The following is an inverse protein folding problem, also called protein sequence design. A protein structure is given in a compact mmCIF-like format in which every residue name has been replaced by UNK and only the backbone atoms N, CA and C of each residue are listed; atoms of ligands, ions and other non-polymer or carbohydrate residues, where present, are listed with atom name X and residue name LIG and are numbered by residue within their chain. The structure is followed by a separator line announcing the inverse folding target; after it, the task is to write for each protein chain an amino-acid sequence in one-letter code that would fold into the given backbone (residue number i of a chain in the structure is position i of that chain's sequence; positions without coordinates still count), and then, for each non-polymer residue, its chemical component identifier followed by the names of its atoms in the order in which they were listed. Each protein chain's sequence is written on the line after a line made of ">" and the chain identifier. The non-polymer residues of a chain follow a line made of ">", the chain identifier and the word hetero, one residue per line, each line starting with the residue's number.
data_IF_910775371268
#
_entry.id   IF_910775371268
#
_cell.length_a   1.000
_cell.length_b   1.000
_cell.length_c   1.000
_cell.angle_alpha   90.00
_cell.angle_beta   90.00
_cell.angle_gamma   90.00
#
_symmetry.space_group_name_H-M   'P 1'
#
loop_
_entity.id
_entity.type
_entity.pdbx_description
1 polymer ?
#
# COMPACT_ATOMS: atom_id res chain seq x y z
N UNK A 1 -9.08 18.55 5.32
CA UNK A 1 -8.98 17.69 6.83
C UNK A 1 -8.52 16.61 6.37
N UNK A 2 -8.01 16.10 7.61
CA UNK A 2 -7.36 14.27 7.26
C UNK A 2 -8.40 13.58 7.71
N UNK A 3 -8.34 12.09 7.16
CA UNK A 3 -9.09 11.09 7.75
C UNK A 3 -8.05 9.84 7.86
N UNK A 4 -8.18 9.11 8.91
CA UNK A 4 -7.72 7.74 9.45
C UNK A 4 -7.58 6.74 8.37
N UNK A 5 -6.34 6.26 8.19
CA UNK A 5 -5.82 5.54 6.86
C UNK A 5 -5.06 6.06 5.98
N UNK A 6 -5.73 7.35 5.64
CA UNK A 6 -5.05 8.30 4.15
C UNK A 6 -3.21 8.17 4.36
N UNK A 7 -3.06 8.15 3.09
CA UNK A 7 -1.65 7.94 2.77
C UNK A 7 -1.18 9.66 2.23
N UNK A 8 -0.22 10.23 2.86
CA UNK A 8 0.44 11.51 1.85
C UNK A 8 1.64 10.83 1.58
N UNK A 9 2.09 11.94 0.48
CA UNK A 9 3.52 11.82 -0.37
C UNK A 9 4.17 13.30 -0.72
N UNK A 10 5.27 13.70 -0.04
CA UNK A 10 5.88 14.55 -0.53
C UNK A 10 6.22 14.81 -1.83
N UNK A 11 6.26 15.36 -2.78
CA UNK A 11 6.80 15.28 -3.78
C UNK A 11 7.94 15.75 -4.48
N UNK A 12 8.31 16.26 -3.51
CA UNK A 12 9.59 17.20 -3.48
C UNK A 12 10.70 16.44 -3.08
N UNK A 13 10.84 16.11 -1.58
CA UNK A 13 11.38 15.16 -0.88
C UNK A 13 11.50 13.78 -1.03
N UNK A 14 9.95 13.17 -1.30
CA UNK A 14 9.64 11.70 -1.17
C UNK A 14 9.01 11.06 0.05
N UNK A 15 9.16 11.61 1.12
CA UNK A 15 8.55 11.45 2.26
C UNK A 15 7.01 10.65 1.94
N UNK A 16 6.36 9.67 2.85
CA UNK A 16 5.38 9.01 2.77
C UNK A 16 4.64 8.95 4.20
N UNK A 17 3.51 9.23 5.08
CA UNK A 17 3.02 9.44 5.90
C UNK A 17 1.41 9.15 5.60
N UNK A 18 0.91 8.30 6.79
CA UNK A 18 -0.15 7.58 6.87
C UNK A 18 -0.65 8.26 8.29
N UNK A 19 -2.04 8.64 8.00
CA UNK A 19 -2.94 9.00 9.24
C UNK A 19 -3.47 8.44 10.46
N UNK A 20 -2.85 8.59 10.99
CA UNK A 20 -3.36 7.52 12.48
C UNK A 20 -4.40 8.05 13.39
N UNK A 21 -4.37 9.62 13.43
CA UNK A 21 -5.25 10.39 13.87
C UNK A 21 -5.69 11.83 13.15
N UNK A 22 -6.92 11.20 12.67
CA UNK A 22 -7.23 12.26 11.74
C UNK A 22 -7.44 13.67 12.70
N UNK A 23 -6.91 14.70 11.97
CA UNK A 23 -7.38 16.07 12.50
C UNK A 23 -7.62 17.17 11.61
N UNK A 24 -7.71 18.26 11.38
CA UNK A 24 -8.15 19.95 11.03
C UNK A 24 -7.33 20.13 9.80
N UNK A 25 -5.99 20.19 10.22
CA UNK A 25 -5.43 20.60 9.68
C UNK A 25 -4.76 20.19 7.99
N UNK A 26 -4.09 20.99 7.83
CA UNK A 26 -3.13 20.27 6.12
C UNK A 26 -1.66 20.28 6.50
N UNK A 27 -1.43 18.63 5.74
CA UNK A 27 -0.17 18.21 5.72
C UNK A 27 1.01 19.38 4.83
N UNK A 28 2.26 19.64 5.54
CA UNK A 28 2.99 20.37 4.75
C UNK A 28 4.37 19.95 4.63
N UNK A 29 4.96 19.84 3.81
CA UNK A 29 6.58 19.24 3.74
C UNK A 29 7.14 19.80 2.75
N UNK A 30 8.09 20.16 3.04
CA UNK A 30 9.15 20.91 1.79
C UNK A 30 8.42 22.53 1.18
N UNK A 31 7.87 22.88 2.42
CA UNK A 31 7.16 24.19 1.78
C UNK A 31 5.56 24.44 1.07
N UNK A 32 5.53 23.06 0.55
CA UNK A 32 4.16 22.30 -0.10
C UNK A 32 3.85 21.29 0.72
N UNK A 33 2.22 21.63 0.13
CA UNK A 33 1.03 20.82 0.87
C UNK A 33 1.46 19.53 -0.12
N UNK A 34 1.37 18.26 1.30
CA UNK A 34 1.61 16.79 0.75
C UNK A 34 0.23 16.12 0.03
N UNK A 35 1.01 15.46 -1.13
CA UNK A 35 -0.15 14.93 -2.45
C UNK A 35 -1.19 14.00 -1.20
N UNK A 36 -2.22 13.54 -1.18
CA UNK A 36 -2.91 12.77 -1.28
C UNK A 36 -3.19 11.86 -1.99
N UNK A 37 -2.51 10.16 -1.92
CA UNK A 37 -2.58 9.33 -2.84
C UNK A 37 -3.70 8.47 -3.02
N UNK A 38 -4.52 8.34 -3.72
CA UNK A 38 -5.82 7.61 -4.30
C UNK A 38 -5.24 6.75 -4.46
N UNK A 39 -6.25 5.80 -3.55
CA UNK A 39 -6.06 3.86 -3.96
C UNK A 39 -6.61 3.59 -5.24
N UNK A 40 -6.09 3.10 -6.03
CA UNK A 40 -6.77 2.56 -7.36
C UNK A 40 -6.57 1.00 -7.33
N UNK A 41 -8.04 0.45 -7.86
CA UNK A 41 -8.82 -0.57 -7.94
C UNK A 41 -9.00 -1.35 -9.21
N UNK A 42 -8.61 -0.33 -10.17
CA UNK A 42 -8.30 -1.21 -11.90
C UNK A 42 -6.85 -1.37 -12.22
N UNK A 43 -6.10 -2.37 -12.99
CA UNK A 43 -5.23 -2.43 -13.42
C UNK A 43 -5.53 -1.83 -14.83
N UNK A 44 -4.47 -1.04 -15.17
CA UNK A 44 -3.80 -0.50 -16.60
C UNK A 44 -2.86 -0.88 -17.09
N UNK A 45 -2.54 -1.62 -18.61
CA UNK A 45 -1.36 -1.51 -18.67
C UNK A 45 -1.12 -3.15 -18.76
N UNK A 46 0.70 -3.21 -19.21
CA UNK A 46 1.32 -4.27 -19.06
C UNK A 46 1.29 -4.54 -17.37
N UNK A 47 1.63 -3.90 -16.42
CA UNK A 47 2.06 -4.57 -15.18
C UNK A 47 0.80 -4.63 -14.38
N UNK A 48 0.81 -5.46 -13.16
CA UNK A 48 -0.39 -5.45 -12.48
C UNK A 48 -0.06 -5.00 -10.90
N UNK A 49 -1.00 -4.78 -10.80
CA UNK A 49 -1.13 -3.76 -8.98
C UNK A 49 -1.83 -4.34 -8.26
N UNK A 50 -3.13 -4.67 -8.83
CA UNK A 50 -4.31 -4.66 -8.03
C UNK A 50 -3.85 -6.33 -6.94
N UNK A 51 -3.83 -5.43 -5.60
CA UNK A 51 -3.17 -6.99 -4.83
C UNK A 51 -4.61 -7.66 -4.43
N UNK A 52 -3.64 -9.21 -4.59
CA UNK A 52 -4.94 -10.31 -4.89
C UNK A 52 -4.90 -11.45 -3.52
N UNK A 53 -5.88 -11.34 -2.48
CA UNK A 53 -5.76 -11.80 -1.63
C UNK A 53 -5.95 -13.36 -1.53
N UNK A 54 -5.32 -14.62 -0.74
CA UNK A 54 -5.61 -16.21 -0.91
C UNK A 54 -4.91 -16.60 0.38
N UNK A 55 -6.63 -17.00 0.76
CA UNK A 55 -6.22 -17.51 2.26
C UNK A 55 -5.91 -18.96 2.18
N UNK A 56 -4.82 -18.86 3.07
CA UNK A 56 -3.54 -20.21 3.57
C UNK A 56 -3.97 -20.51 4.89
N UNK A 57 -2.93 -21.97 5.65
CA UNK A 57 -3.83 -22.59 6.53
C UNK A 57 -3.66 -21.68 7.97
N UNK A 58 -2.50 -20.65 7.96
CA UNK A 58 -2.60 -20.05 9.33
C UNK A 58 -3.14 -18.62 9.62
N UNK A 59 -3.77 -17.79 7.86
CA UNK A 59 -4.22 -17.10 7.78
C UNK A 59 -4.45 -16.68 6.50
N UNK A 60 -3.42 -15.68 5.67
CA UNK A 60 -3.80 -14.89 4.55
C UNK A 60 -2.36 -14.57 3.50
N UNK A 61 -2.22 -14.91 2.13
CA UNK A 61 -0.98 -14.53 1.56
C UNK A 61 -1.63 -13.27 0.64
N UNK A 62 -1.20 -12.16 1.01
CA UNK A 62 -1.32 -11.08 -0.65
C UNK A 62 0.00 -11.21 -1.27
N UNK A 63 -0.46 -11.27 -2.62
CA UNK A 63 0.23 -11.16 -4.10
C UNK A 63 0.53 -10.12 -4.66
N UNK A 64 0.80 -9.57 -4.90
CA UNK A 64 0.80 -8.23 -6.17
C UNK A 64 0.23 -8.94 -7.46
N UNK A 65 -1.22 -8.14 -7.97
CA UNK A 65 -1.65 -8.42 -9.27
C UNK A 65 -1.50 -10.15 -9.74
N UNK A 66 -2.13 -9.85 -10.50
CA UNK A 66 -2.13 -11.73 -11.57
C UNK A 66 -1.01 -12.04 -11.76
N UNK A 67 0.01 -11.15 -12.55
CA UNK A 67 1.40 -11.55 -12.76
C UNK A 67 2.40 -10.65 -11.90
N UNK A 68 3.24 -11.35 -11.87
CA UNK A 68 4.58 -11.08 -10.86
C UNK A 68 4.91 -9.70 -11.24
N UNK A 69 4.64 -8.79 -10.48
CA UNK A 69 5.47 -7.08 -10.20
C UNK A 69 6.91 -7.62 -10.25
N UNK A 70 7.45 -6.78 -11.14
CA UNK A 70 8.96 -6.08 -11.14
C UNK A 70 9.13 -5.57 -9.51
N UNK A 71 10.61 -6.61 -9.23
CA UNK A 71 11.36 -5.96 -7.85
C UNK A 71 12.40 -5.88 -7.87
N UNK A 72 12.72 -4.65 -8.65
CA UNK A 72 13.97 -3.73 -9.13
C UNK A 72 14.46 -2.85 -8.13
N UNK A 73 15.02 -2.13 -7.89
CA UNK A 73 16.26 -1.40 -7.08
C UNK A 73 15.25 0.15 -7.34
N UNK A 74 15.04 0.41 -8.72
CA UNK A 74 14.14 1.30 -9.45
C UNK A 74 13.09 1.14 -9.09
N UNK A 75 12.40 0.02 -9.16
CA UNK A 75 10.93 0.11 -9.42
C UNK A 75 10.75 -1.42 -8.74
N UNK A 76 9.71 -1.24 -7.74
CA UNK A 76 9.64 -2.62 -6.99
C UNK A 76 8.34 -1.81 -6.21
N UNK A 77 7.63 -3.00 -5.00
CA UNK A 77 6.43 -3.14 -4.00
C UNK A 77 7.23 -2.40 -2.80
N UNK A 78 6.96 -1.45 -2.41
CA UNK A 78 7.48 -1.15 -0.72
C UNK A 78 7.32 -1.47 0.47
N UNK A 79 5.78 -1.57 0.29
CA UNK A 79 5.37 -1.86 1.37
C UNK A 79 4.01 -2.59 1.17
N UNK A 80 3.37 -3.45 1.65
CA UNK A 80 1.72 -4.66 1.93
C UNK A 80 1.13 -4.03 2.88
N UNK A 81 0.12 -3.77 2.95
CA UNK A 81 -0.93 -3.73 3.93
C UNK A 81 -2.02 -4.52 4.04
N UNK A 82 -2.02 -4.83 5.25
CA UNK A 82 -3.63 -5.61 5.53
C UNK A 82 -4.42 -4.65 6.25
N UNK A 83 -6.05 -4.18 5.98
CA UNK A 83 -6.65 -3.58 7.13
C UNK A 83 -7.57 -4.38 7.29
N UNK A 84 -8.00 -4.31 8.34
CA UNK A 84 -9.07 -5.88 9.20
C UNK A 84 -9.59 -4.92 9.92
N UNK A 85 -11.10 -4.40 10.16
CA UNK A 85 -11.66 -3.55 11.09
C UNK A 85 -11.02 -2.33 11.47
N UNK A 86 -10.68 -2.00 12.20
CA UNK A 86 -9.16 -0.97 13.14
C UNK A 86 -8.18 -1.23 12.87
N UNK A 87 -7.49 -2.59 12.33
CA UNK A 87 -6.38 -2.87 12.57
C UNK A 87 -5.45 -2.60 11.19
N UNK A 88 -4.25 -2.49 10.95
CA UNK A 88 -3.31 -2.49 10.09
C UNK A 88 -2.14 -3.16 10.11
N UNK A 89 -1.86 -4.26 9.74
CA UNK A 89 -0.41 -4.94 9.54
C UNK A 89 -0.13 -4.81 8.19
N UNK A 90 1.09 -4.21 8.53
CA UNK A 90 2.11 -3.86 7.35
C UNK A 90 3.26 -4.21 7.15
N UNK A 91 3.77 -5.22 6.09
CA UNK A 91 5.15 -5.51 5.54
C UNK A 91 5.73 -4.82 4.73
N UNK A 92 6.99 -3.96 5.06
CA UNK A 92 7.73 -3.49 4.17
C UNK A 92 8.76 -4.03 3.53
N UNK A 93 8.53 -4.35 2.05
CA UNK A 93 9.58 -5.11 1.57
C UNK A 93 10.82 -4.41 0.58
N UNK A 94 11.88 -5.06 0.46
CA UNK A 94 12.73 -4.48 -0.64
C UNK A 94 13.23 -5.36 -2.10
N UNK A 95 13.89 -4.55 -2.74
CA UNK A 95 14.06 -5.00 -4.10
C UNK A 95 14.57 -6.45 -3.95
N UNK A 96 14.87 -7.54 -2.54
CA UNK A 96 15.22 -8.54 -2.71
C UNK A 96 14.61 -9.48 -2.50
N UNK A 97 13.15 -8.93 -2.22
CA UNK A 97 11.63 -9.90 -2.16
C UNK A 97 10.85 -10.02 -3.11
N UNK A 98 10.53 -11.30 -3.10
CA UNK A 98 8.63 -11.39 -3.99
C UNK A 98 8.11 -10.02 -3.01
N UNK A 99 6.99 -9.64 -4.54
CA UNK A 99 5.79 -9.18 -4.64
C UNK A 99 5.04 -9.86 -3.90
N UNK A 100 5.24 -10.19 -2.65
CA UNK A 100 3.77 -10.69 -1.48
C UNK A 100 4.48 -10.87 -0.42
N UNK A 101 3.68 -11.07 0.48
CA UNK A 101 3.67 -11.33 1.95
C UNK A 101 2.33 -12.15 2.68
N UNK A 102 2.69 -12.73 3.55
CA UNK A 102 2.05 -13.87 4.46
C UNK A 102 1.60 -12.66 5.83
N UNK A 103 0.44 -13.02 6.15
CA UNK A 103 -0.38 -12.50 7.20
C UNK A 103 -0.90 -13.23 8.18
N UNK A 104 -0.93 -13.76 9.77
CA UNK A 104 -1.69 -14.57 10.15
C UNK A 104 -3.08 -13.69 11.19
N UNK A 105 -3.82 -13.71 9.92
CA UNK A 105 -5.17 -12.86 9.81
C UNK A 105 -6.03 -13.64 9.57
N UNK A 106 -7.14 -13.69 10.80
CA UNK A 106 -8.36 -14.69 10.30
C UNK A 106 -9.71 -13.55 9.84
N UNK A 107 -9.56 -12.47 9.41
CA UNK A 107 -10.84 -11.27 9.83
C UNK A 107 -11.65 -12.28 8.58
N UNK A 108 -12.98 -11.72 8.40
CA UNK A 108 -13.65 -12.04 7.45
C UNK A 108 -14.23 -10.64 5.75
N UNK A 109 -13.65 -9.48 6.86
CA UNK A 109 -13.67 -8.48 5.74
C UNK A 109 -12.12 -7.86 5.72
N UNK A 110 -11.14 -7.87 4.78
CA UNK A 110 -10.09 -7.92 4.51
C UNK A 110 -9.87 -7.13 3.50
N UNK A 111 -8.82 -5.57 3.59
CA UNK A 111 -8.81 -4.93 2.10
C UNK A 111 -7.30 -4.99 2.44
N UNK A 112 -6.76 -5.42 1.08
CA UNK A 112 -5.13 -5.08 1.10
C UNK A 112 -4.84 -3.54 0.20
N UNK A 113 -4.23 -3.51 0.64
CA UNK A 113 -3.41 -2.03 0.15
C UNK A 113 -2.05 -2.27 -0.04
N UNK A 114 -1.17 -1.89 -1.21
CA UNK A 114 0.14 -1.67 -1.69
C UNK A 114 0.43 -0.47 -2.51
N UNK A 115 2.27 0.00 -1.93
CA UNK A 115 2.43 0.89 -2.55
C UNK A 115 3.61 0.46 -3.71
N UNK A 116 3.70 0.65 -5.21
CA UNK A 116 4.63 0.82 -6.07
C UNK A 116 5.17 2.07 -5.99
N UNK A 117 6.43 2.62 -5.65
CA UNK A 117 7.36 3.46 -5.84
C UNK A 117 7.15 4.13 -7.07
N UNK A 118 7.03 3.62 -8.55
CA UNK A 118 6.41 4.32 -9.24
C UNK A 118 4.86 4.16 -10.16
N UNK A 119 4.05 3.72 -9.91
CA UNK A 119 2.70 3.25 -9.77
C UNK A 119 1.81 3.56 -8.51
N UNK A 120 2.23 4.07 -7.73
CA UNK A 120 1.53 4.71 -6.82
C UNK A 120 0.86 3.63 -5.57
N UNK A 121 -0.65 4.03 -5.02
CA UNK A 121 -0.98 3.49 -4.42
C UNK A 121 -2.04 2.53 -4.78
N UNK A 122 -2.41 1.14 -4.34
CA UNK A 122 -3.56 -0.19 -4.95
C UNK A 122 -3.66 -0.46 -4.08
N UNK A 123 -5.45 -0.66 -4.36
CA UNK A 123 -6.38 -1.73 -3.27
C UNK A 123 -6.79 -2.44 -3.86
N UNK A 124 -7.10 -3.82 -3.55
CA UNK A 124 -8.09 -4.99 -3.53
C UNK A 124 -9.76 -4.25 -3.39
#
# INVERSE_FOLDING_TARGET
>A
MTEIRQIYRCNICGNIVEILHAGAGKLVCCGQLMELLKEKIEDAGKEKHVPVIEKTETGIKVKIGSVLHPMEEKHYIEFIEVISDRNIDRKNLTPANKPEADFEIKAKDITARIYCNIHGLWKS
#
